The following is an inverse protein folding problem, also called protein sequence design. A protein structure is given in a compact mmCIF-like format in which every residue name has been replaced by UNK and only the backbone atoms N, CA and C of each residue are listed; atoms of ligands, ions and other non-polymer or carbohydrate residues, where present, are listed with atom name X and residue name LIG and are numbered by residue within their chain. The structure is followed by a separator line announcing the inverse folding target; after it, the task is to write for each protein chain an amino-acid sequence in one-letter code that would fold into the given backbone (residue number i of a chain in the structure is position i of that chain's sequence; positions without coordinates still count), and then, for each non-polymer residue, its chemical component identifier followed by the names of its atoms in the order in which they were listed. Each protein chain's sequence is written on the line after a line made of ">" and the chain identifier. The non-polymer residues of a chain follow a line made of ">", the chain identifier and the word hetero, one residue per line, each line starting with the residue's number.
data_IF_688621734246
#
_entry.id   IF_688621734246
#
_cell.length_a   1.000
_cell.length_b   1.000
_cell.length_c   1.000
_cell.angle_alpha   90.00
_cell.angle_beta   90.00
_cell.angle_gamma   90.00
#
_symmetry.space_group_name_H-M   'P 1'
#
loop_
_entity.id
_entity.type
_entity.pdbx_description
1 polymer ?
#
# COMPACT_ATOMS: atom_id res chain seq x y z
N UNK A 1 32.25 -6.71 -14.73
CA UNK A 1 31.88 -5.69 -13.93
C UNK A 1 30.32 -5.45 -13.06
N UNK A 2 30.71 -5.85 -11.63
CA UNK A 2 29.42 -5.45 -11.01
C UNK A 2 29.78 -4.76 -10.11
N UNK A 3 28.98 -3.45 -9.68
CA UNK A 3 29.42 -2.55 -8.53
C UNK A 3 28.86 -1.21 -9.20
N UNK A 4 27.48 -0.81 -8.95
CA UNK A 4 27.07 0.31 -8.32
C UNK A 4 25.57 0.21 -8.42
N UNK A 5 25.12 -0.29 -7.72
CA UNK A 5 23.32 -0.26 -7.46
C UNK A 5 23.48 -0.16 -5.58
N UNK A 6 22.64 0.92 -5.39
CA UNK A 6 22.60 1.28 -4.16
C UNK A 6 23.95 2.25 -3.41
N UNK A 7 24.07 3.41 -3.60
CA UNK A 7 24.68 4.68 -3.72
C UNK A 7 23.77 5.23 -3.06
N UNK A 8 23.40 4.76 -1.79
CA UNK A 8 22.47 5.77 -0.93
C UNK A 8 23.25 7.35 -0.32
N UNK A 9 23.11 8.51 -1.02
CA UNK A 9 24.01 9.47 -0.62
C UNK A 9 23.37 10.71 -0.53
N UNK A 10 22.79 11.48 0.56
CA UNK A 10 21.85 12.60 1.29
C UNK A 10 21.91 13.99 0.21
N UNK A 11 22.84 14.20 -0.89
CA UNK A 11 23.20 15.15 -1.86
C UNK A 11 23.25 15.39 -3.18
N UNK A 12 22.65 16.48 -3.77
CA UNK A 12 22.58 16.67 -5.01
C UNK A 12 21.98 16.04 -6.63
N UNK A 13 20.73 17.04 -6.84
CA UNK A 13 20.30 17.30 -7.94
C UNK A 13 19.76 16.09 -8.56
N UNK A 14 18.58 15.30 -8.81
CA UNK A 14 17.98 14.65 -9.77
C UNK A 14 18.51 15.16 -11.39
N UNK A 15 19.01 14.40 -12.04
CA UNK A 15 18.58 15.15 -13.48
C UNK A 15 17.82 14.03 -14.25
N UNK A 16 16.96 14.35 -14.80
CA UNK A 16 15.21 13.75 -15.67
C UNK A 16 16.42 12.28 -16.81
N UNK A 17 17.06 11.27 -15.91
CA UNK A 17 16.92 10.11 -16.86
C UNK A 17 17.26 9.24 -16.14
N UNK A 18 16.11 8.14 -16.29
CA UNK A 18 16.76 6.50 -16.16
C UNK A 18 15.78 6.25 -15.09
N UNK A 19 14.40 6.15 -14.61
CA UNK A 19 13.56 4.76 -14.08
C UNK A 19 12.26 4.78 -14.80
N UNK A 20 12.73 4.48 -16.51
CA UNK A 20 10.81 3.82 -16.51
C UNK A 20 11.43 2.93 -17.88
N UNK A 21 11.60 1.64 -17.30
CA UNK A 21 11.28 0.68 -18.54
C UNK A 21 11.06 -0.99 -17.77
N UNK A 22 10.33 -0.99 -17.23
CA UNK A 22 9.36 -2.26 -17.30
C UNK A 22 7.50 -2.05 -17.25
N UNK A 23 6.94 -1.42 -18.63
CA UNK A 23 5.50 -2.60 -18.91
C UNK A 23 5.61 -1.32 -20.00
N UNK A 24 5.27 -1.69 -21.31
CA UNK A 24 4.80 -1.09 -22.22
C UNK A 24 5.85 -0.44 -23.07
N UNK A 25 6.13 -0.60 -24.57
CA UNK A 25 6.53 -0.13 -25.77
C UNK A 25 5.79 0.47 -26.69
N UNK A 26 6.61 0.92 -27.85
CA UNK A 26 5.42 1.30 -29.00
C UNK A 26 4.84 2.42 -29.14
N UNK A 27 5.14 3.18 -30.12
CA UNK A 27 4.58 4.25 -30.94
C UNK A 27 4.97 5.37 -30.10
N UNK A 28 4.60 6.97 -30.49
CA UNK A 28 5.56 7.42 -31.97
C UNK A 28 5.84 8.95 -32.11
N UNK A 29 6.36 9.61 -32.43
CA UNK A 29 6.84 11.45 -32.99
C UNK A 29 5.92 12.03 -31.79
N UNK A 30 6.14 13.17 -31.58
CA UNK A 30 7.28 14.14 -32.93
C UNK A 30 7.01 15.51 -32.28
N UNK A 31 8.06 16.35 -32.23
CA UNK A 31 8.62 17.58 -32.30
C UNK A 31 7.80 19.12 -30.99
N UNK A 32 8.13 20.16 -31.13
CA UNK A 32 9.61 20.64 -30.82
C UNK A 32 8.89 21.75 -29.56
N UNK A 33 10.75 22.48 -29.56
CA UNK A 33 10.99 23.84 -29.65
C UNK A 33 10.47 25.07 -29.69
N UNK A 34 10.13 25.94 -28.67
CA UNK A 34 11.88 26.16 -28.46
C UNK A 34 11.57 27.72 -27.20
N UNK A 35 12.36 28.14 -26.45
CA UNK A 35 12.97 29.38 -26.04
C UNK A 35 11.09 30.41 -25.42
N UNK A 36 12.42 31.92 -24.93
CA UNK A 36 13.29 32.55 -24.12
C UNK A 36 12.58 32.96 -23.07
N UNK A 37 13.43 33.40 -22.24
CA UNK A 37 14.08 33.92 -21.11
C UNK A 37 13.50 35.72 -21.20
N UNK A 38 13.52 35.97 -20.03
CA UNK A 38 13.97 37.65 -19.94
C UNK A 38 12.59 38.89 -19.01
N UNK A 39 13.04 38.51 -17.51
CA UNK A 39 12.98 40.00 -16.86
C UNK A 39 12.76 41.61 -17.71
N UNK A 40 12.17 42.17 -16.85
CA UNK A 40 12.64 43.09 -16.10
C UNK A 40 11.10 44.37 -15.46
N UNK A 41 10.97 44.14 -14.41
CA UNK A 41 11.44 45.42 -13.55
C UNK A 41 10.65 46.83 -13.27
N UNK A 42 9.93 47.23 -12.45
CA UNK A 42 9.51 47.80 -12.02
C UNK A 42 9.50 49.67 -12.86
N UNK A 43 8.50 50.34 -12.55
CA UNK A 43 8.59 52.00 -12.29
C UNK A 43 7.08 52.76 -12.15
N UNK A 44 6.11 52.81 -10.65
CA UNK A 44 6.21 54.13 -9.73
C UNK A 44 5.22 55.39 -10.14
N UNK A 45 4.91 55.59 -9.51
CA UNK A 45 3.76 57.08 -9.86
C UNK A 45 2.81 56.58 -10.18
N UNK A 46 1.89 57.44 -9.99
CA UNK A 46 0.85 59.00 -9.25
C UNK A 46 -0.52 58.35 -9.25
N UNK A 47 -1.53 59.07 -9.12
CA UNK A 47 -1.05 59.87 -7.71
C UNK A 47 -2.88 59.84 -7.32
N UNK A 48 -3.55 60.16 -5.68
CA UNK A 48 -4.81 61.12 -5.43
C UNK A 48 -5.79 60.78 -5.66
N UNK A 49 -7.15 60.57 -4.68
CA UNK A 49 -8.37 61.15 -4.37
C UNK A 49 -9.60 60.82 -5.49
N UNK A 50 -10.61 59.96 -5.14
CA UNK A 50 -12.01 60.33 -3.88
C UNK A 50 -12.19 59.11 -3.10
N UNK A 51 -13.21 59.60 -2.39
CA UNK A 51 -14.22 58.50 -1.79
C UNK A 51 -15.32 58.46 -2.87
N UNK A 52 -16.18 57.36 -2.46
CA UNK A 52 -17.60 56.64 -2.56
C UNK A 52 -17.80 55.03 -2.07
N UNK A 53 -18.60 55.04 -1.72
CA UNK A 53 -19.10 54.50 -0.90
C UNK A 53 -18.85 52.86 -0.66
N UNK A 54 -18.55 51.83 0.52
CA UNK A 54 -18.73 50.36 0.25
C UNK A 54 -19.54 49.78 -0.60
N UNK A 55 -18.72 49.02 -1.41
CA UNK A 55 -19.12 47.62 -2.49
C UNK A 55 -18.77 46.52 -1.36
N UNK A 56 -19.29 45.96 -1.11
CA UNK A 56 -19.39 44.65 -0.28
C UNK A 56 -18.26 43.71 -1.75
N UNK A 57 -16.86 43.62 -1.38
CA UNK A 57 -15.81 42.68 -2.14
C UNK A 57 -16.49 41.48 -1.97
N UNK A 58 -16.37 40.69 -2.71
CA UNK A 58 -16.18 38.95 -2.33
C UNK A 58 -14.96 39.04 -1.64
N UNK A 59 -15.23 38.54 -0.48
CA UNK A 59 -13.86 37.69 -0.06
C UNK A 59 -13.12 36.53 -0.62
N UNK A 60 -12.50 37.19 -1.51
CA UNK A 60 -10.80 35.58 -2.08
C UNK A 60 -10.58 35.68 -0.81
N UNK A 61 -10.82 34.48 -0.62
CA UNK A 61 -10.49 33.88 0.50
C UNK A 61 -8.96 32.86 0.02
N UNK A 62 -8.15 34.24 0.50
CA UNK A 62 -6.36 34.28 0.18
C UNK A 62 -6.01 32.44 0.92
N UNK A 63 -6.38 31.26 -0.41
CA UNK A 63 -5.67 30.19 -0.29
C UNK A 63 -4.34 30.44 0.42
N UNK A 64 -3.94 29.90 1.59
CA UNK A 64 -2.43 29.96 2.15
C UNK A 64 -1.73 29.11 1.49
N UNK A 65 -0.85 29.74 0.93
CA UNK A 65 0.91 29.68 0.08
C UNK A 65 0.62 28.57 0.01
N UNK A 66 -0.01 27.27 -0.51
CA UNK A 66 0.72 25.57 -1.14
C UNK A 66 2.12 25.61 -0.41
N UNK A 67 2.79 25.21 0.32
CA UNK A 67 4.07 24.99 0.89
C UNK A 67 4.95 24.19 -0.61
N UNK A 68 6.12 24.74 -0.90
CA UNK A 68 6.18 24.25 -2.01
C UNK A 68 6.60 22.79 -2.25
N UNK A 69 6.00 22.53 -3.22
CA UNK A 69 6.14 20.53 -3.52
C UNK A 69 7.59 20.30 -3.70
N UNK A 70 7.95 19.48 -2.83
CA UNK A 70 9.19 19.12 -2.09
C UNK A 70 8.93 18.04 -3.86
N UNK A 71 10.45 18.51 -4.35
CA UNK A 71 10.55 17.82 -5.64
C UNK A 71 11.52 16.82 -5.68
N UNK A 72 11.15 16.02 -4.73
CA UNK A 72 12.37 14.46 -4.54
C UNK A 72 10.87 13.66 -3.64
N UNK A 73 11.00 12.36 -4.03
CA UNK A 73 10.21 10.77 -3.24
C UNK A 73 10.86 11.15 -1.35
N UNK A 74 9.51 11.10 -0.57
CA UNK A 74 10.10 11.08 1.05
C UNK A 74 9.41 9.79 1.29
N UNK A 75 10.38 9.08 2.30
CA UNK A 75 10.19 8.10 2.95
C UNK A 75 11.31 7.35 2.76
N UNK A 76 11.02 6.18 2.56
CA UNK A 76 12.21 4.90 3.01
C UNK A 76 12.19 3.83 1.45
N UNK A 77 13.39 3.57 1.01
CA UNK A 77 13.98 2.54 -0.25
C UNK A 77 14.65 1.58 0.14
N UNK A 78 14.68 0.43 0.22
CA UNK A 78 15.36 -1.00 1.03
C UNK A 78 14.93 -1.91 0.31
N UNK A 79 15.82 -3.17 0.85
CA UNK A 79 14.76 -4.53 0.43
C UNK A 79 14.40 -4.84 1.96
N UNK A 80 13.22 -5.83 2.09
CA UNK A 80 12.88 -6.83 2.94
C UNK A 80 13.10 -7.85 3.35
N UNK A 81 12.64 -8.81 3.88
CA UNK A 81 12.24 -10.23 4.31
C UNK A 81 10.75 -10.12 4.81
N UNK A 82 9.66 -11.34 3.78
CA UNK A 82 8.64 -11.20 4.62
C UNK A 82 8.68 -12.59 4.88
N UNK A 83 8.07 -13.22 5.91
CA UNK A 83 7.02 -14.37 6.32
C UNK A 83 5.99 -14.71 6.87
N UNK A 84 5.73 -15.49 6.85
CA UNK A 84 4.50 -16.03 7.31
C UNK A 84 3.94 -17.59 7.63
N UNK A 85 3.10 -17.41 8.97
CA UNK A 85 2.98 -19.31 9.13
C UNK A 85 1.70 -19.52 7.81
N UNK A 86 1.91 -20.60 7.82
CA UNK A 86 0.98 -21.38 6.51
C UNK A 86 -0.44 -21.48 6.96
N UNK A 87 -1.26 -20.85 6.32
CA UNK A 87 -2.42 -21.33 6.46
C UNK A 87 -3.22 -22.51 5.97
N UNK A 88 -2.82 -23.22 5.04
CA UNK A 88 -3.23 -24.38 4.18
C UNK A 88 -2.87 -25.15 4.85
N UNK A 89 -3.58 -26.88 4.80
CA UNK A 89 -2.93 -28.36 5.39
C UNK A 89 -1.85 -28.49 4.75
N UNK A 90 -0.80 -28.72 5.82
CA UNK A 90 0.21 -29.69 5.31
C UNK A 90 1.28 -28.32 4.37
N UNK A 91 0.88 -27.10 3.76
CA UNK A 91 1.93 -26.44 3.08
C UNK A 91 2.89 -25.90 4.10
N UNK A 92 4.26 -25.89 3.31
CA UNK A 92 5.25 -24.66 4.01
C UNK A 92 4.43 -23.33 3.48
N UNK A 93 5.59 -22.52 3.88
CA UNK A 93 5.32 -20.96 3.92
C UNK A 93 6.93 -20.09 3.63
N UNK A 94 7.57 -20.62 3.14
CA UNK A 94 8.90 -20.11 3.44
C UNK A 94 8.64 -18.15 2.95
N UNK A 95 9.66 -17.84 3.84
CA UNK A 95 9.96 -16.41 3.53
C UNK A 95 10.47 -16.05 2.25
N UNK A 96 10.07 -14.41 1.62
CA UNK A 96 10.84 -14.29 0.83
C UNK A 96 11.01 -12.76 0.59
N UNK A 97 12.64 -12.25 -0.15
CA UNK A 97 13.03 -11.11 -0.08
C UNK A 97 12.18 -10.22 -1.18
N UNK A 98 11.85 -9.11 -0.47
CA UNK A 98 11.12 -7.99 -1.71
C UNK A 98 12.00 -6.50 -1.42
N UNK A 99 11.49 -5.99 -2.50
CA UNK A 99 11.83 -4.56 -2.78
C UNK A 99 10.64 -3.16 -1.49
N UNK A 100 11.37 -2.81 -0.77
CA UNK A 100 10.80 -2.17 0.36
C UNK A 100 10.71 -1.10 -0.17
N UNK A 101 9.78 -0.55 -0.57
CA UNK A 101 9.18 0.98 -0.42
C UNK A 101 8.06 1.23 0.52
N UNK A 102 8.22 2.61 0.73
CA UNK A 102 7.52 3.23 1.98
C UNK A 102 7.59 4.69 1.94
N UNK A 103 6.80 5.53 1.24
CA UNK A 103 6.54 6.91 1.26
C UNK A 103 6.11 7.37 0.12
N UNK A 104 5.87 8.85 -0.23
CA UNK A 104 5.26 9.32 -1.21
C UNK A 104 6.22 10.43 -2.34
N UNK A 105 5.33 10.55 -3.41
CA UNK A 105 6.45 11.13 -4.95
C UNK A 105 4.99 11.84 -5.47
N UNK A 106 5.63 12.85 -4.94
CA UNK A 106 4.25 14.12 -5.23
C UNK A 106 2.51 13.51 -5.00
N UNK A 107 1.50 12.87 -5.53
CA UNK A 107 0.71 12.15 -5.72
C UNK A 107 0.81 10.79 -5.53
N UNK A 108 1.78 10.06 -5.78
CA UNK A 108 1.88 8.36 -5.57
C UNK A 108 2.37 8.24 -4.55
N UNK A 109 1.99 7.30 -3.96
CA UNK A 109 2.72 6.50 -2.25
C UNK A 109 2.58 5.36 -3.04
N UNK A 110 3.48 4.86 -1.77
CA UNK A 110 3.64 3.80 -1.55
C UNK A 110 3.91 2.87 -0.16
N UNK A 111 2.87 1.65 0.38
CA UNK A 111 2.89 1.33 1.99
C UNK A 111 3.25 0.22 1.51
N UNK A 112 4.46 -0.57 1.58
CA UNK A 112 4.91 -1.97 1.09
C UNK A 112 4.18 -2.90 0.45
N UNK A 113 3.00 -3.11 0.63
CA UNK A 113 1.90 -3.85 0.23
C UNK A 113 0.78 -3.09 -0.52
N UNK A 114 0.69 -1.77 -0.03
CA UNK A 114 -0.10 -1.20 -0.83
C UNK A 114 0.34 0.21 -1.87
N UNK A 115 -0.24 0.75 -3.33
CA UNK A 115 0.56 1.50 -3.66
C UNK A 115 -0.63 2.15 -4.31
N UNK A 116 -0.70 3.40 -4.64
CA UNK A 116 -1.86 4.62 -5.37
C UNK A 116 -1.62 5.93 -5.66
N UNK A 117 -2.36 6.84 -5.57
CA UNK A 117 -2.56 7.64 -5.95
C UNK A 117 -3.47 8.40 -5.03
N UNK A 118 -3.61 10.24 -4.05
CA UNK A 118 -3.73 10.65 -3.29
C UNK A 118 -4.64 11.99 -4.41
N UNK A 119 -5.60 11.93 -4.07
CA UNK A 119 -6.45 12.43 -5.37
C UNK A 119 -6.84 13.86 -4.84
N UNK A 120 -7.97 13.93 -3.41
CA UNK A 120 -8.23 15.14 -2.96
C UNK A 120 -8.38 15.13 -1.25
N UNK A 121 -8.03 16.08 -0.84
CA UNK A 121 -7.92 16.28 0.82
C UNK A 121 -9.52 16.42 1.01
N UNK A 122 -9.57 15.12 1.94
CA UNK A 122 -11.00 14.98 3.02
C UNK A 122 -10.44 14.62 4.37
N UNK A 123 -10.96 15.26 4.99
CA UNK A 123 -10.98 15.44 6.82
C UNK A 123 -9.75 15.66 7.02
N UNK A 124 -9.10 14.95 7.97
CA UNK A 124 -7.78 14.97 8.72
C UNK A 124 -6.65 14.32 7.38
N UNK A 125 -6.90 13.93 5.95
CA UNK A 125 -6.18 13.30 4.80
C UNK A 125 -6.85 13.77 3.69
N UNK A 126 -6.96 12.37 3.04
CA UNK A 126 -7.03 12.27 1.53
C UNK A 126 -7.29 11.00 1.17
N UNK A 127 -8.50 11.31 0.30
CA UNK A 127 -9.28 10.32 -0.69
C UNK A 127 -8.23 9.54 -2.11
N UNK A 128 -8.23 8.28 -1.78
CA UNK A 128 -7.14 7.69 -2.56
C UNK A 128 -7.66 7.07 -3.49
N UNK A 129 -7.18 6.46 -4.66
CA UNK A 129 -6.90 5.21 -5.43
C UNK A 129 -6.13 4.63 -5.49
N UNK A 130 -6.56 2.91 -4.96
CA UNK A 130 -6.11 2.50 -4.63
C UNK A 130 -5.77 1.04 -4.86
N UNK A 131 -4.39 0.28 -4.95
CA UNK A 131 -4.65 -0.96 -5.12
C UNK A 131 -3.35 -2.04 -4.07
N UNK A 132 -3.65 -3.29 -4.10
CA UNK A 132 -2.89 -3.66 -3.30
C UNK A 132 -2.17 -4.99 -3.74
N UNK A 133 -1.12 -5.47 -3.51
CA UNK A 133 -0.46 -6.88 -3.82
C UNK A 133 -0.81 -7.71 -2.23
N UNK A 134 -1.57 -8.76 -2.50
CA UNK A 134 -2.48 -9.77 -2.09
C UNK A 134 -1.99 -11.28 -2.32
N UNK A 135 -0.83 -11.91 -1.80
CA UNK A 135 -0.31 -13.08 -1.58
C UNK A 135 -1.03 -13.97 -1.72
N UNK A 136 -2.63 -14.28 -1.82
CA UNK A 136 -3.24 -15.74 -1.26
C UNK A 136 -3.22 -16.95 -1.94
N UNK A 137 -2.39 -17.14 -3.02
CA UNK A 137 -2.37 -17.96 -4.00
C UNK A 137 -2.13 -19.21 -3.81
N UNK A 138 -2.63 -20.01 -4.44
CA UNK A 138 -2.66 -21.77 -3.60
C UNK A 138 -1.92 -22.88 -5.06
N UNK A 139 -1.59 -23.57 -5.17
CA UNK A 139 -1.14 -24.71 -6.19
C UNK A 139 -1.08 -26.09 -5.36
N UNK A 140 -2.36 -27.17 -6.00
CA UNK A 140 -2.08 -28.64 -5.67
C UNK A 140 -0.67 -29.14 -5.68
N UNK A 141 0.61 -28.44 -6.30
CA UNK A 141 1.83 -28.93 -5.58
C UNK A 141 2.12 -28.50 -4.22
N UNK A 142 1.83 -27.64 -3.74
CA UNK A 142 1.91 -26.88 -2.60
C UNK A 142 1.85 -28.03 -1.53
N UNK A 143 0.88 -28.85 -1.47
CA UNK A 143 1.61 -29.59 -0.69
C UNK A 143 0.06 -31.45 -0.99
N UNK A 144 0.63 -32.42 -0.43
CA UNK A 144 -0.38 -33.34 -0.94
C UNK A 144 -2.12 -33.49 -0.32
N UNK A 145 -1.90 -32.44 0.53
CA UNK A 145 -3.32 -32.39 1.03
C UNK A 145 -4.36 -31.49 -0.09
N UNK A 146 -3.41 -30.71 -0.14
CA UNK A 146 -4.14 -29.73 -1.55
C UNK A 146 -4.17 -30.87 -3.29
N UNK A 147 -3.81 -31.76 -2.73
CA UNK A 147 -3.87 -32.97 -4.64
C UNK A 147 -5.52 -32.46 -4.34
N UNK A 148 -5.48 -32.21 -6.02
CA UNK A 148 -6.92 -32.43 -6.55
C UNK A 148 -7.88 -30.78 -6.16
N UNK A 149 -7.29 -30.13 -5.33
CA UNK A 149 -7.14 -28.53 -5.52
C UNK A 149 -6.99 -27.92 -6.96
N UNK A 150 -7.81 -26.77 -7.74
CA UNK A 150 -7.73 -26.24 -8.91
C UNK A 150 -6.25 -25.23 -8.26
N UNK A 151 -5.16 -25.24 -9.41
CA UNK A 151 -4.78 -23.63 -8.94
C UNK A 151 -5.44 -22.69 -8.84
N UNK A 152 -4.94 -21.63 -7.88
CA UNK A 152 -5.86 -20.28 -7.57
C UNK A 152 -4.88 -19.20 -7.39
N UNK A 153 -4.61 -18.10 -7.62
CA UNK A 153 -4.02 -17.48 -8.67
C UNK A 153 -4.03 -16.15 -7.35
N UNK A 154 -2.86 -15.35 -7.36
CA UNK A 154 -2.91 -13.97 -6.47
C UNK A 154 -4.12 -13.15 -6.74
N UNK A 155 -4.64 -12.27 -6.19
CA UNK A 155 -5.60 -11.35 -6.44
C UNK A 155 -5.06 -10.22 -6.53
N UNK A 156 -5.42 -9.26 -7.36
CA UNK A 156 -5.19 -7.75 -7.74
C UNK A 156 -6.16 -7.20 -7.55
N UNK A 157 -6.74 -6.75 -6.37
CA UNK A 157 -7.82 -5.46 -5.73
C UNK A 157 -7.50 -4.28 -5.90
N UNK A 158 -8.51 -3.71 -6.73
CA UNK A 158 -8.32 -2.31 -7.03
C UNK A 158 -9.48 -1.63 -6.43
N UNK A 159 -9.45 -0.17 -6.04
CA UNK A 159 -10.55 0.67 -5.50
C UNK A 159 -10.12 1.88 -4.69
N UNK A 160 -10.99 2.23 -4.06
CA UNK A 160 -10.72 3.75 -3.03
C UNK A 160 -10.25 3.55 -1.86
N UNK A 161 -9.59 4.34 -1.62
CA UNK A 161 -8.60 4.27 -0.14
C UNK A 161 -8.70 5.73 0.45
N UNK A 162 -8.45 5.84 1.98
CA UNK A 162 -8.87 6.77 2.73
C UNK A 162 -7.23 6.78 3.47
N UNK A 163 -6.21 7.34 3.70
CA UNK A 163 -5.79 7.63 5.13
C UNK A 163 -6.37 9.05 5.72
N UNK A 164 -6.34 8.99 6.92
CA UNK A 164 -6.73 10.55 8.17
C UNK A 164 -5.39 10.08 8.90
N UNK A 165 -4.92 11.37 9.30
CA UNK A 165 -3.96 11.42 10.24
C UNK A 165 -4.60 12.23 11.65
N UNK A 166 -5.20 11.69 12.59
CA UNK A 166 -5.82 12.43 13.30
C UNK A 166 -5.11 12.63 15.05
N UNK A 167 -5.96 13.65 15.50
CA UNK A 167 -5.04 13.89 17.21
C UNK A 167 -4.66 12.47 17.95
N UNK A 168 -5.74 11.78 17.21
CA UNK A 168 -5.68 10.01 18.31
C UNK A 168 -4.90 8.81 17.49
N UNK A 169 -4.79 8.94 16.24
CA UNK A 169 -3.73 8.04 15.77
C UNK A 169 -4.55 8.40 14.04
N UNK A 170 -3.53 7.00 13.13
CA UNK A 170 -3.57 6.98 12.09
C UNK A 170 -4.61 6.11 11.42
N UNK A 171 -6.09 6.58 10.82
CA UNK A 171 -6.70 5.26 10.12
C UNK A 171 -6.27 5.18 8.84
N UNK A 172 -6.80 3.80 8.44
CA UNK A 172 -6.33 3.70 7.14
C UNK A 172 -7.97 2.81 7.03
N UNK A 173 -8.66 3.47 5.60
CA UNK A 173 -9.75 2.22 5.23
C UNK A 173 -9.18 2.36 3.54
N UNK A 174 -9.65 1.08 3.27
CA UNK A 174 -9.61 0.86 1.53
C UNK A 174 -10.74 -0.11 1.36
N UNK A 175 -11.73 -0.06 0.35
CA UNK A 175 -12.69 -0.36 -0.38
C UNK A 175 -12.16 -0.84 -1.71
N UNK A 176 -12.21 -1.79 -1.97
CA UNK A 176 -11.33 -2.63 -2.95
C UNK A 176 -12.41 -3.75 -3.63
N UNK A 177 -12.47 -3.97 -5.31
CA UNK A 177 -12.39 -5.02 -5.92
C UNK A 177 -11.33 -5.73 -6.41
N UNK A 178 -11.69 -7.32 -6.53
CA UNK A 178 -10.56 -8.41 -7.24
C UNK A 178 -10.75 -7.93 -8.56
N UNK A 179 -9.59 -7.08 -9.69
CA UNK A 179 -10.27 -7.30 -11.01
C UNK A 179 -9.69 -8.18 -11.49
N UNK A 180 -8.81 -9.22 -11.01
CA UNK A 180 -8.01 -10.35 -11.76
C UNK A 180 -8.48 -11.76 -11.47
N UNK A 181 -8.88 -12.10 -10.17
CA UNK A 181 -9.32 -13.55 -9.49
C UNK A 181 -10.58 -13.78 -9.41
N UNK A 182 -11.00 -13.51 -7.86
CA UNK A 182 -12.21 -14.00 -7.41
C UNK A 182 -13.24 -12.93 -7.82
N UNK A 183 -13.15 -11.78 -8.62
CA UNK A 183 -14.39 -10.88 -8.53
C UNK A 183 -14.80 -10.53 -7.23
N UNK A 184 -14.25 -10.67 -6.22
CA UNK A 184 -15.19 -10.03 -5.02
C UNK A 184 -14.45 -9.15 -4.27
N UNK A 185 -15.41 -8.65 -3.23
CA UNK A 185 -15.33 -7.19 -2.98
C UNK A 185 -14.56 -6.95 -1.35
N UNK A 186 -13.39 -6.50 -1.19
CA UNK A 186 -12.52 -6.48 0.02
C UNK A 186 -12.79 -5.18 0.65
N UNK A 187 -13.23 -5.34 1.82
CA UNK A 187 -12.69 -4.00 2.70
C UNK A 187 -11.94 -4.08 3.96
N UNK A 188 -10.93 -3.13 4.02
CA UNK A 188 -9.60 -3.23 5.01
C UNK A 188 -9.52 -2.06 5.96
N UNK A 189 -9.74 -2.25 7.41
CA UNK A 189 -9.38 -1.32 8.09
C UNK A 189 -8.47 -1.48 9.29
N UNK A 190 -7.45 -0.31 9.42
CA UNK A 190 -6.70 -0.05 10.31
C UNK A 190 -6.49 0.91 10.91
N UNK A 191 -6.36 0.83 12.07
CA UNK A 191 -5.66 2.06 13.55
C UNK A 191 -4.83 1.83 13.81
N UNK A 192 -4.11 2.88 13.40
CA UNK A 192 -2.50 2.88 14.12
C UNK A 192 -2.23 3.89 15.08
N UNK A 193 -2.11 3.61 16.24
CA UNK A 193 -1.15 4.69 17.58
C UNK A 193 0.03 4.87 16.94
N UNK A 194 0.44 5.87 17.59
CA UNK A 194 2.11 5.91 17.27
C UNK A 194 2.81 6.81 18.81
N UNK A 195 3.53 5.71 18.95
CA UNK A 195 4.44 5.79 20.35
C UNK A 195 5.88 6.02 19.98
N UNK A 196 6.62 6.94 20.86
CA UNK A 196 8.12 7.39 20.35
C UNK A 196 9.02 6.66 21.67
N UNK A 197 9.51 5.92 21.95
CA UNK A 197 10.67 5.88 22.34
C UNK A 197 11.82 6.09 22.19
N UNK A 198 12.54 6.69 22.73
CA UNK A 198 13.95 7.04 22.46
C UNK A 198 13.97 7.66 21.24
N UNK A 199 14.17 7.41 19.92
CA UNK A 199 14.83 7.39 18.93
C UNK A 199 13.38 6.48 17.60
N UNK A 200 13.04 5.33 18.66
CA UNK A 200 12.27 4.59 17.52
C UNK A 200 10.67 4.70 18.16
N UNK A 201 10.30 4.60 16.38
CA UNK A 201 8.88 5.01 16.63
C UNK A 201 8.22 3.73 16.78
N UNK A 202 7.58 3.36 17.19
CA UNK A 202 5.99 2.23 17.65
C UNK A 202 4.97 3.08 17.37
N UNK A 203 4.42 2.02 16.29
CA UNK A 203 3.05 2.11 15.93
C UNK A 203 2.61 0.56 16.10
N UNK A 204 1.53 -0.03 17.51
CA UNK A 204 0.93 -0.52 17.86
C UNK A 204 -0.17 -0.25 16.58
N UNK A 205 -0.68 -1.47 16.06
CA UNK A 205 -1.71 -1.70 14.98
C UNK A 205 -3.29 -2.43 15.31
N UNK A 206 -4.70 -2.33 15.09
CA UNK A 206 -5.30 -2.73 15.37
C UNK A 206 -6.28 -3.09 14.01
N UNK A 207 -6.82 -3.98 13.40
CA UNK A 207 -7.51 -3.68 11.71
C UNK A 207 -8.42 -5.26 11.83
N UNK A 208 -9.31 -4.94 10.40
CA UNK A 208 -10.58 -5.82 10.59
C UNK A 208 -10.13 -6.15 8.93
N UNK A 209 -10.12 -7.18 8.53
CA UNK A 209 -10.19 -7.65 7.09
C UNK A 209 -11.70 -8.51 6.76
N UNK A 210 -12.16 -7.39 5.69
CA UNK A 210 -13.90 -7.98 5.34
C UNK A 210 -13.09 -8.67 4.11
N UNK A 211 -13.77 -9.88 3.90
CA UNK A 211 -14.12 -10.27 2.63
C UNK A 211 -15.12 -11.38 2.28
N UNK A 212 -15.81 -10.93 0.99
CA UNK A 212 -16.64 -11.09 0.60
C UNK A 212 -17.14 -12.62 0.38
N UNK A 213 -18.42 -13.68 0.15
CA UNK A 213 -18.56 -14.48 -0.01
C UNK A 213 -17.85 -14.71 -2.02
N UNK A 214 -17.88 -14.15 -2.36
CA UNK A 214 -16.98 -14.58 -3.86
C UNK A 214 -15.92 -14.81 -3.43
N UNK A 215 -14.70 -13.56 -3.01
CA UNK A 215 -13.56 -13.94 -2.45
C UNK A 215 -13.15 -14.88 -1.85
N UNK A 216 -13.80 -15.68 -0.94
CA UNK A 216 -13.48 -16.79 -0.11
C UNK A 216 -14.12 -17.82 -0.67
N UNK A 217 -15.37 -17.63 -1.85
CA UNK A 217 -15.46 -18.86 -2.44
C UNK A 217 -13.97 -19.47 -3.55
N UNK A 218 -13.44 -18.85 -3.76
CA UNK A 218 -12.71 -18.55 -4.71
C UNK A 218 -11.02 -19.28 -3.78
N UNK A 219 -11.02 -18.56 -2.60
CA UNK A 219 -9.52 -18.89 -2.18
C UNK A 219 -9.75 -20.15 -1.17
N UNK A 220 -11.51 -20.08 -0.58
CA UNK A 220 -11.16 -21.48 0.79
C UNK A 220 -12.25 -22.73 0.65
N UNK A 221 -13.08 -21.93 -0.91
CA UNK A 221 -14.23 -23.39 -0.88
C UNK A 221 -13.69 -24.62 -1.75
N UNK A 222 -14.46 -25.41 -1.96
CA UNK A 222 -14.12 -27.05 -2.82
C UNK A 222 -15.71 -26.79 -3.56
N UNK A 223 -15.23 -27.25 -4.53
CA UNK A 223 -15.56 -27.66 -5.62
C UNK A 223 -16.29 -28.99 -5.93
N UNK A 224 -17.43 -29.73 -6.99
CA UNK A 224 -17.58 -31.01 -7.19
C UNK A 224 -16.48 -31.43 -7.83
N UNK A 225 -15.81 -31.14 -8.71
CA UNK A 225 -14.86 -31.71 -9.66
C UNK A 225 -13.64 -31.27 -8.46
N UNK A 226 -12.99 -30.78 -7.60
CA UNK A 226 -12.04 -30.80 -7.18
C UNK A 226 -12.07 -32.37 -6.09
N UNK A 227 -13.79 -32.18 -5.59
CA UNK A 227 -13.93 -33.33 -4.84
C UNK A 227 -14.06 -34.76 -5.77
N UNK A 228 -14.30 -34.52 -6.90
CA UNK A 228 -14.07 -35.96 -8.26
C UNK A 228 -12.48 -36.25 -7.87
N UNK A 229 -11.40 -35.20 -7.93
CA UNK A 229 -10.51 -35.43 -8.45
C UNK A 229 -9.74 -35.73 -6.38
N UNK A 230 -10.33 -35.67 -5.75
CA UNK A 230 -9.91 -36.19 -4.26
C UNK A 230 -10.67 -35.93 -3.56
N UNK A 231 -11.50 -37.57 -3.30
CA UNK A 231 -12.71 -37.66 -2.36
C UNK A 231 -12.46 -37.55 -0.85
N UNK A 232 -11.41 -37.26 -0.44
CA UNK A 232 -11.22 -36.89 1.28
C UNK A 232 -11.97 -35.60 1.64
N UNK A 233 -12.12 -34.59 0.12
CA UNK A 233 -12.83 -33.43 0.23
C UNK A 233 -14.03 -33.25 0.29
N UNK A 234 -14.49 -33.07 1.34
CA UNK A 234 -15.83 -32.20 1.14
C UNK A 234 -16.45 -31.33 0.47
N UNK A 235 -17.29 -30.91 -0.34
CA UNK A 235 -17.96 -29.85 -1.05
C UNK A 235 -18.19 -28.50 0.41
N UNK A 236 -17.43 -27.75 0.01
CA UNK A 236 -17.24 -26.12 0.80
C UNK A 236 -17.53 -25.31 0.29
N UNK A 237 -19.00 -24.20 0.91
CA UNK A 237 -19.16 -23.10 0.00
C UNK A 237 -18.90 -22.03 1.48
N UNK A 238 -17.99 -21.47 1.80
CA UNK A 238 -18.22 -20.22 2.62
C UNK A 238 -18.79 -19.40 2.23
N UNK A 239 -19.06 -18.65 3.61
CA UNK A 239 -20.15 -16.87 3.85
C UNK A 239 -18.97 -15.93 3.49
N UNK A 240 -19.28 -14.45 4.37
CA UNK A 240 -18.38 -13.76 3.60
C UNK A 240 -17.55 -13.92 5.25
N UNK A 241 -16.88 -12.97 5.36
CA UNK A 241 -16.01 -13.16 6.81
C UNK A 241 -15.59 -11.70 7.24
N UNK A 242 -15.34 -11.52 8.22
CA UNK A 242 -14.39 -10.67 8.77
C UNK A 242 -13.40 -11.21 9.95
N UNK A 243 -12.37 -10.64 9.19
CA UNK A 243 -10.54 -11.25 9.95
C UNK A 243 -10.06 -10.07 11.35
N UNK A 244 -10.34 -10.78 12.23
CA UNK A 244 -9.81 -9.01 13.30
C UNK A 244 -8.17 -9.49 13.10
N UNK A 245 -7.53 -8.46 13.55
CA UNK A 245 -6.06 -9.08 13.44
C UNK A 245 -5.59 -7.68 14.43
N UNK A 246 -4.68 -7.28 15.05
CA UNK A 246 -3.58 -7.14 15.88
C UNK A 246 -1.87 -6.78 15.15
N UNK A 247 -1.36 -5.82 15.19
CA UNK A 247 0.18 -6.31 15.02
C UNK A 247 0.87 -4.93 15.51
N UNK A 248 2.39 -5.04 15.22
CA UNK A 248 3.18 -3.90 15.88
C UNK A 248 3.92 -3.30 14.41
N UNK A 249 4.19 -2.32 14.08
CA UNK A 249 5.28 -1.86 13.14
C UNK A 249 6.07 -0.85 13.97
N UNK A 250 7.55 -1.17 13.80
CA UNK A 250 9.14 -0.20 14.39
C UNK A 250 9.43 0.02 13.50
N UNK A 251 9.85 1.73 13.83
CA UNK A 251 10.54 2.60 12.74
C UNK A 251 11.85 2.59 13.44
N UNK A 252 13.27 1.79 13.64
CA UNK A 252 14.25 2.08 14.61
C UNK A 252 15.33 2.97 13.12
N UNK A 253 15.70 4.06 13.47
CA UNK A 253 16.76 4.69 12.71
C UNK A 253 17.87 3.94 13.20
N UNK A 254 19.03 4.53 12.37
CA UNK A 254 20.57 3.31 12.08
C UNK A 254 21.27 4.88 11.93
N UNK A 255 22.79 4.55 12.50
CA UNK A 255 23.34 5.35 11.88
C UNK A 255 23.31 6.02 10.30
N UNK A 256 23.44 7.40 10.04
CA UNK A 256 23.32 7.87 8.71
C UNK A 256 22.36 7.91 7.92
N UNK A 257 21.94 7.55 7.16
CA UNK A 257 20.50 8.01 6.33
C UNK A 257 20.03 6.21 6.52
N UNK A 258 20.07 5.41 7.19
CA UNK A 258 19.72 3.81 7.47
C UNK A 258 18.41 3.79 8.20
N UNK A 259 17.46 2.70 8.23
CA UNK A 259 16.32 2.77 9.09
C UNK A 259 16.30 0.84 8.71
N UNK A 260 15.85 0.35 10.42
CA UNK A 260 15.35 -0.62 10.44
C UNK A 260 14.05 -0.86 10.76
N UNK A 261 13.30 -1.67 9.89
CA UNK A 261 11.66 -1.12 9.83
C UNK A 261 11.11 -3.02 10.40
N UNK A 262 10.81 -3.14 10.99
CA UNK A 262 9.87 -4.35 11.53
C UNK A 262 8.52 -4.63 11.50
N UNK A 263 7.62 -5.39 11.24
CA UNK A 263 6.66 -5.65 11.30
C UNK A 263 6.11 -6.87 11.81
N UNK A 264 5.38 -6.83 12.80
CA UNK A 264 4.48 -8.40 12.91
C UNK A 264 3.01 -8.09 12.87
N UNK A 265 2.24 -9.20 12.55
CA UNK A 265 0.86 -9.07 12.94
C UNK A 265 0.18 -11.00 12.87
N UNK A 266 -0.50 -10.46 13.84
CA UNK A 266 -1.41 -11.84 14.54
C UNK A 266 -2.91 -11.35 13.67
N UNK A 267 -3.36 -12.32 12.57
CA UNK A 267 -4.70 -12.75 12.23
C UNK A 267 -5.51 -13.28 13.47
N UNK A 268 -6.78 -13.86 13.12
CA UNK A 268 -7.50 -14.57 14.03
C UNK A 268 -8.46 -15.16 12.59
N UNK A 269 -8.32 -16.30 12.80
CA UNK A 269 -9.22 -16.80 11.41
C UNK A 269 -10.50 -16.64 11.41
N UNK A 270 -11.54 -16.16 10.99
CA UNK A 270 -13.28 -16.31 11.24
C UNK A 270 -13.96 -17.86 10.84
N UNK A 271 -14.75 -18.34 11.33
CA UNK A 271 -15.53 -19.31 11.52
C UNK A 271 -15.50 -19.91 9.51
N UNK A 272 -15.68 -18.87 8.68
CA UNK A 272 -15.92 -19.37 7.01
C UNK A 272 -14.65 -19.74 7.00
N UNK A 273 -13.63 -19.10 7.36
CA UNK A 273 -12.03 -19.86 6.89
C UNK A 273 -12.07 -20.98 7.45
N UNK A 274 -11.75 -20.89 8.55
CA UNK A 274 -11.46 -22.14 9.33
C UNK A 274 -12.24 -23.51 9.57
N UNK A 275 -13.58 -23.77 9.26
CA UNK A 275 -14.53 -24.45 8.08
C UNK A 275 -14.34 -24.70 7.01
N UNK A 276 -12.89 -24.34 6.30
CA UNK A 276 -12.63 -25.16 5.21
C UNK A 276 -11.90 -26.01 5.04
N UNK A 277 -12.25 -27.57 4.49
CA UNK A 277 -11.54 -28.40 4.80
C UNK A 277 -9.81 -28.61 4.23
N UNK A 278 -9.26 -27.00 3.17
CA UNK A 278 -8.35 -26.99 3.29
C UNK A 278 -7.19 -26.37 4.08
N UNK A 279 -8.06 -25.68 5.47
CA UNK A 279 -7.27 -24.92 6.12
C UNK A 279 -6.95 -26.10 7.31
N UNK A 280 -5.56 -25.20 7.88
CA UNK A 280 -5.89 -25.89 9.44
C UNK A 280 -5.43 -24.90 10.54
N UNK A 281 -5.08 -23.91 10.29
CA UNK A 281 -4.77 -22.71 10.92
C UNK A 281 -6.11 -22.01 11.77
N UNK A 282 -5.66 -22.07 13.03
CA UNK A 282 -6.72 -21.27 13.61
C UNK A 282 -6.54 -19.47 13.83
N UNK A 283 -5.30 -18.87 13.80
CA UNK A 283 -4.53 -17.63 13.73
C UNK A 283 -3.54 -17.99 12.19
N UNK A 284 -3.54 -17.30 12.09
CA UNK A 284 -2.17 -16.80 10.74
C UNK A 284 -1.45 -15.45 11.61
N UNK A 285 0.22 -16.00 11.87
CA UNK A 285 0.95 -14.86 12.37
C UNK A 285 1.86 -14.49 10.93
N UNK A 286 2.20 -13.32 10.31
CA UNK A 286 2.85 -13.09 9.72
C UNK A 286 3.65 -11.10 10.25
N UNK A 287 5.09 -11.59 9.33
CA UNK A 287 5.77 -10.00 9.58
C UNK A 287 7.14 -10.02 8.42
N UNK A 288 7.70 -8.75 8.72
CA UNK A 288 9.53 -8.28 7.90
C UNK A 288 9.76 -8.15 8.72
N UNK A 289 11.16 -8.04 8.24
CA UNK A 289 12.42 -7.14 8.61
C UNK A 289 13.02 -6.47 7.45
N UNK A 290 13.15 -4.85 7.13
CA UNK A 290 13.74 -4.57 6.12
C UNK A 290 14.61 -3.02 6.52
N UNK A 291 15.90 -2.97 5.63
CA UNK A 291 16.66 -2.65 5.86
C UNK A 291 16.38 -1.48 4.48
N UNK A 292 16.31 0.19 5.08
CA UNK A 292 15.54 0.89 3.84
C UNK A 292 16.73 2.06 4.45
N UNK A 293 16.82 3.43 3.16
CA UNK A 293 17.41 4.42 3.49
C UNK A 293 16.14 4.90 3.30
N UNK A 294 16.12 5.98 4.18
CA UNK A 294 15.15 7.45 4.23
C UNK A 294 15.33 8.73 3.39
N UNK A 295 14.65 8.98 2.87
CA UNK A 295 14.85 10.44 1.71
C UNK A 295 13.45 11.34 2.69
N UNK A 296 13.87 12.64 2.95
CA UNK A 296 13.28 14.07 3.17
C UNK A 296 13.12 15.36 2.43
#
# INVERSE_FOLDING_TARGET
>A
MIGSLLTCTTRTRPQPVILLCFLFGLMSASWAQDKLSTTLSTHLLRDSSTSLPTALSPSVANAAPRPPERRGYQGDVGVGYFSSQAQFKQTDSPGFLFPYLYGDYQKLYARVDTFGVKTRTLGYGHLEISTKLLFDGIRAADSPALRGIRTRQDSLPIGLGTFQETPVGGFFVYALHDVRTSRGNLIDFTYAAKFRVGQTDIYPLLGLDYRDRRYNQYFYGVQTEEMAANPSLQRYQPAASVTPWLGAWLDIPLQGPWTLQLNVRQKWLPAAVKASPLIDARTQTSGFAALACRFN
#
